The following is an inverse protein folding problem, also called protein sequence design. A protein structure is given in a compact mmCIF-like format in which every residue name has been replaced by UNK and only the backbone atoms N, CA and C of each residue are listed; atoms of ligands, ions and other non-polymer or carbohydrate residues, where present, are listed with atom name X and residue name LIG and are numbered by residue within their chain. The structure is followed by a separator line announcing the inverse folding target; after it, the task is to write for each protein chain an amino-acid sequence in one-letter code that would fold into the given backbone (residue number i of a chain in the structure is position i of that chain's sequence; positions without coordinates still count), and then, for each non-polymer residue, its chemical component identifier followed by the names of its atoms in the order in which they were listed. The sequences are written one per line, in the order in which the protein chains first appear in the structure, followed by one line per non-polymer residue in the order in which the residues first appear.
data_IF_398288501407
#
_entry.id   IF_398288501407
#
_cell.length_a   1.000
_cell.length_b   1.000
_cell.length_c   1.000
_cell.angle_alpha   90.00
_cell.angle_beta   90.00
_cell.angle_gamma   90.00
#
_symmetry.space_group_name_H-M   'P 1'
#
loop_
_entity.id
_entity.type
_entity.pdbx_description
1 polymer ?
#
# COMPACT_ATOMS: atom_id res chain seq x y z
N UNK A 1 -12.87 -14.68 15.81
CA UNK A 1 -13.58 -14.39 14.65
C UNK A 1 -14.13 -13.15 14.58
N UNK A 2 -13.88 -12.02 13.35
CA UNK A 2 -14.33 -11.17 12.75
C UNK A 2 -15.24 -11.44 11.63
N UNK A 3 -16.30 -11.07 11.22
CA UNK A 3 -17.04 -11.48 9.78
C UNK A 3 -18.07 -9.84 9.34
N UNK A 4 -17.92 -9.72 8.13
CA UNK A 4 -18.52 -9.32 7.43
C UNK A 4 -20.26 -8.74 8.05
N UNK A 5 -20.89 -9.88 8.27
CA UNK A 5 -22.37 -9.76 8.81
C UNK A 5 -22.21 -8.75 10.23
N UNK A 6 -21.30 -9.06 10.75
CA UNK A 6 -21.37 -8.50 12.86
C UNK A 6 -20.41 -7.02 11.88
N UNK A 7 -19.87 -6.56 11.16
CA UNK A 7 -19.21 -5.37 11.02
C UNK A 7 -20.11 -3.96 10.77
N UNK A 8 -19.64 -3.14 10.38
CA UNK A 8 -17.93 -2.61 10.57
C UNK A 8 -18.20 -2.29 12.09
N UNK A 9 -16.51 -2.88 12.56
CA UNK A 9 -15.77 -3.21 13.90
C UNK A 9 -15.33 -1.69 13.84
N UNK A 10 -15.84 -1.28 15.04
CA UNK A 10 -14.82 -0.28 15.42
C UNK A 10 -14.43 -0.45 16.86
N UNK A 11 -13.14 -0.24 16.45
CA UNK A 11 -11.37 -0.12 17.66
C UNK A 11 -11.76 0.99 18.35
N UNK A 12 -11.74 1.39 19.53
CA UNK A 12 -12.29 2.71 20.32
C UNK A 12 -10.55 2.91 21.70
N UNK A 13 -10.51 2.10 21.15
CA UNK A 13 -9.37 1.72 22.41
C UNK A 13 -7.83 0.52 22.00
N UNK A 14 -6.64 0.80 22.49
CA UNK A 14 -5.74 -0.38 22.42
C UNK A 14 -6.45 -2.38 22.25
N UNK A 15 -6.81 -2.84 21.56
CA UNK A 15 -7.26 -4.36 21.00
C UNK A 15 -5.87 -4.72 20.97
N UNK A 16 -5.88 -5.95 22.01
CA UNK A 16 -4.85 -6.85 22.18
C UNK A 16 -4.78 -7.97 21.46
N UNK A 17 -4.43 -8.78 20.91
CA UNK A 17 -4.38 -9.85 20.32
C UNK A 17 -3.14 -11.04 21.35
N UNK A 18 -3.92 -11.48 22.16
CA UNK A 18 -2.52 -12.10 23.19
C UNK A 18 -2.01 -13.31 22.36
N UNK A 19 -0.44 -13.73 23.31
CA UNK A 19 0.27 -15.15 22.50
C UNK A 19 -0.85 -16.22 22.87
N UNK A 20 -0.31 -16.99 21.68
CA UNK A 20 -1.09 -18.35 21.53
C UNK A 20 -2.90 -17.90 21.29
N UNK A 21 -3.23 -17.19 20.95
CA UNK A 21 -4.51 -16.69 20.46
C UNK A 21 -4.49 -16.44 19.25
N UNK A 22 -5.43 -16.28 18.24
CA UNK A 22 -5.40 -16.10 16.86
C UNK A 22 -6.56 -15.31 16.51
N UNK A 23 -6.84 -14.59 16.34
CA UNK A 23 -7.91 -13.54 15.38
C UNK A 23 -7.91 -13.84 13.80
N UNK A 24 -8.72 -14.75 13.54
CA UNK A 24 -9.10 -14.61 11.98
C UNK A 24 -10.42 -13.65 12.07
N UNK A 25 -9.99 -13.20 10.85
CA UNK A 25 -10.48 -11.35 9.77
C UNK A 25 -11.25 -12.24 8.51
N UNK A 26 -12.44 -12.50 8.44
CA UNK A 26 -12.92 -13.17 7.16
C UNK A 26 -12.90 -11.95 6.09
N UNK A 27 -13.09 -11.97 4.70
CA UNK A 27 -13.57 -11.36 3.53
C UNK A 27 -14.46 -10.06 3.65
N UNK A 28 -14.35 -9.18 3.04
CA UNK A 28 -15.31 -7.85 3.45
C UNK A 28 -15.79 -6.93 4.65
N UNK A 29 -14.62 -7.42 5.73
CA UNK A 29 -14.77 -6.94 6.84
C UNK A 29 -14.56 -5.44 6.75
N UNK A 30 -14.68 -4.73 7.67
CA UNK A 30 -14.48 -3.34 7.47
C UNK A 30 -13.72 -3.07 8.85
N UNK A 31 -13.02 -2.42 9.36
CA UNK A 31 -12.27 -2.36 10.49
C UNK A 31 -12.34 -1.02 10.75
N UNK A 32 -12.52 0.29 11.51
CA UNK A 32 -12.58 1.21 11.50
C UNK A 32 -12.23 1.66 13.01
N UNK A 33 -11.15 2.88 13.06
CA UNK A 33 -10.69 3.24 14.66
C UNK A 33 -10.32 4.59 14.53
N UNK A 34 -10.75 4.78 16.48
CA UNK A 34 -11.32 6.23 16.63
C UNK A 34 -10.21 6.95 17.00
N UNK A 35 -9.98 8.29 16.75
CA UNK A 35 -8.85 9.58 16.70
C UNK A 35 -8.27 9.21 17.90
N UNK A 36 -9.00 8.99 18.89
CA UNK A 36 -7.99 8.96 20.31
C UNK A 36 -6.85 8.78 20.69
N UNK A 37 -7.18 6.92 20.54
CA UNK A 37 -5.71 6.34 21.27
C UNK A 37 -5.70 4.77 20.41
N UNK A 38 -6.36 4.16 19.50
CA UNK A 38 -6.54 2.89 19.32
C UNK A 38 -5.57 2.49 18.16
N UNK A 39 -4.90 1.51 18.84
CA UNK A 39 -4.16 0.40 18.21
C UNK A 39 -4.36 -1.08 18.01
N UNK A 40 -3.87 -1.58 16.90
CA UNK A 40 -3.97 -3.31 17.20
C UNK A 40 -2.77 -3.65 17.19
N UNK A 41 -2.76 -4.73 18.67
CA UNK A 41 -1.30 -4.87 18.87
C UNK A 41 -0.95 -6.68 19.09
N UNK A 42 -0.67 -7.51 18.45
CA UNK A 42 -0.20 -8.81 17.69
C UNK A 42 0.49 -9.22 18.31
N UNK A 43 0.66 -10.26 19.79
CA UNK A 43 1.53 -10.88 20.31
C UNK A 43 1.21 -12.43 19.91
N UNK A 44 -0.26 -12.62 19.18
CA UNK A 44 -1.02 -14.05 18.39
C UNK A 44 -0.75 -13.60 17.30
N UNK A 45 -1.29 -14.11 16.58
CA UNK A 45 -1.71 -14.02 15.12
C UNK A 45 -2.99 -13.33 15.04
N UNK A 46 -2.43 -12.60 13.67
CA UNK A 46 -3.67 -11.56 12.92
C UNK A 46 -3.34 -12.07 11.76
N UNK A 47 -4.94 -13.16 11.32
CA UNK A 47 -5.06 -14.07 10.14
C UNK A 47 -6.42 -13.14 9.76
N UNK A 48 -6.12 -12.25 8.13
CA UNK A 48 -6.93 -11.35 7.70
C UNK A 48 -6.81 -12.11 6.12
N UNK A 49 -7.74 -12.52 5.88
CA UNK A 49 -8.07 -13.50 4.43
C UNK A 49 -8.99 -12.86 3.83
N UNK A 50 -9.04 -11.61 2.75
CA UNK A 50 -9.82 -11.20 1.65
C UNK A 50 -9.78 -11.73 0.44
N UNK A 51 -10.91 -10.71 -0.15
CA UNK A 51 -10.77 -11.51 -1.62
C UNK A 51 -10.39 -10.00 -2.77
N UNK A 52 -9.79 -10.49 -3.82
CA UNK A 52 -10.26 -9.13 -4.62
C UNK A 52 -11.43 -8.68 -4.90
N UNK A 53 -12.65 -9.24 -4.64
CA UNK A 53 -14.20 -8.66 -4.43
C UNK A 53 -14.50 -8.18 -3.51
N UNK A 54 -13.99 -8.93 -1.99
CA UNK A 54 -14.20 -8.40 -1.15
C UNK A 54 -13.37 -8.23 -0.07
N UNK A 55 -12.20 -6.96 -0.46
CA UNK A 55 -11.16 -6.79 0.22
C UNK A 55 -11.10 -6.91 1.92
N UNK A 56 -10.54 -7.16 3.02
CA UNK A 56 -10.60 -6.38 4.37
C UNK A 56 -10.19 -5.02 4.00
N UNK A 57 -10.66 -4.01 5.25
CA UNK A 57 -10.51 -2.52 5.24
C UNK A 57 -10.41 -2.25 6.35
N UNK A 58 -9.17 -1.80 6.61
CA UNK A 58 -8.93 -0.91 8.20
C UNK A 58 -8.94 1.04 7.73
N UNK A 59 -9.32 1.53 8.42
CA UNK A 59 -9.52 2.92 8.19
C UNK A 59 -10.21 4.00 9.42
N UNK A 60 -9.82 4.88 9.06
CA UNK A 60 -10.27 5.85 10.44
C UNK A 60 -12.24 6.02 10.55
N UNK A 61 -12.38 6.15 11.48
CA UNK A 61 -13.85 6.12 11.95
C UNK A 61 -14.46 7.53 11.49
N UNK A 62 -13.94 8.37 10.74
CA UNK A 62 -14.69 9.34 10.13
C UNK A 62 -15.06 8.58 8.18
N UNK A 63 -14.01 7.21 7.69
CA UNK A 63 -14.13 7.21 6.53
C UNK A 63 -15.55 7.14 6.50
N UNK A 64 -16.53 7.76 5.67
CA UNK A 64 -18.33 7.66 5.28
C UNK A 64 -18.11 6.73 4.06
N UNK A 65 -16.97 6.67 3.12
CA UNK A 65 -16.85 6.13 1.75
C UNK A 65 -16.78 4.52 1.97
N UNK A 66 -16.53 3.87 3.20
CA UNK A 66 -16.70 2.66 3.84
C UNK A 66 -17.10 2.03 4.65
N UNK A 67 -18.13 1.62 4.53
CA UNK A 67 -19.29 1.00 5.24
C UNK A 67 -20.26 2.11 6.50
N UNK A 68 -20.01 3.37 5.58
CA UNK A 68 -20.98 4.29 5.84
C UNK A 68 -20.70 5.08 7.26
N UNK A 69 -21.44 6.18 7.58
CA UNK A 69 -21.05 7.96 8.41
C UNK A 69 -21.15 6.36 9.98
N UNK A 70 -20.17 6.08 10.16
CA UNK A 70 -20.03 5.66 12.20
C UNK A 70 -19.85 6.72 13.18
N UNK A 71 -19.47 8.06 13.06
CA UNK A 71 -19.65 8.87 13.73
C UNK A 71 -20.98 9.64 13.80
N UNK A 72 -21.68 9.43 13.00
CA UNK A 72 -23.44 9.86 12.72
C UNK A 72 -23.10 11.45 12.93
N UNK A 73 -21.71 12.28 11.93
CA UNK A 73 -21.75 13.69 12.00
C UNK A 73 -22.28 14.16 9.90
N UNK A 74 -22.58 13.25 9.44
CA UNK A 74 -22.43 13.50 7.83
C UNK A 74 -21.53 13.95 7.41
N UNK A 75 -21.61 14.49 6.49
CA UNK A 75 -19.92 14.96 5.81
C UNK A 75 -19.58 16.17 6.52
N UNK A 76 -19.42 16.44 8.07
CA UNK A 76 -18.75 17.74 8.52
C UNK A 76 -17.03 16.99 8.83
N UNK A 77 -17.18 15.86 8.81
CA UNK A 77 -15.86 15.27 9.24
C UNK A 77 -15.14 14.47 7.98
N UNK A 78 -14.11 14.38 7.77
CA UNK A 78 -13.26 13.30 6.20
C UNK A 78 -12.21 12.53 7.05
N UNK A 79 -11.92 11.28 6.21
CA UNK A 79 -10.48 10.59 7.33
C UNK A 79 -9.31 11.01 6.58
N UNK A 80 -8.44 11.33 7.86
CA UNK A 80 -7.82 12.29 7.18
C UNK A 80 -5.99 11.25 8.41
N UNK A 81 -5.06 11.42 7.32
CA UNK A 81 -3.35 10.69 7.70
C UNK A 81 -3.33 10.87 9.65
N UNK A 82 -3.19 10.23 10.23
CA UNK A 82 -3.21 10.43 11.71
C UNK A 82 -4.08 10.04 12.58
N UNK A 83 -5.75 9.58 11.62
CA UNK A 83 -6.61 9.23 12.44
C UNK A 83 -6.86 8.19 13.29
N UNK A 84 -5.60 7.56 13.41
CA UNK A 84 -5.70 6.25 13.91
C UNK A 84 -4.00 5.84 14.65
N UNK A 85 -3.36 5.34 15.10
CA UNK A 85 -1.78 4.86 15.78
C UNK A 85 -1.30 3.86 14.35
N UNK A 86 -1.47 2.72 15.13
CA UNK A 86 -0.95 1.86 14.19
C UNK A 86 -1.69 0.31 14.28
N UNK A 87 -1.20 -1.42 13.71
CA UNK A 87 -0.84 -2.07 13.72
C UNK A 87 0.94 -2.49 14.28
N UNK A 88 0.64 -3.19 15.41
CA UNK A 88 1.94 -3.30 16.02
C UNK A 88 1.86 -4.77 16.46
N UNK A 89 3.57 -5.65 15.53
CA UNK A 89 3.84 -6.68 16.13
C UNK A 89 4.28 -6.92 17.23
N UNK A 90 4.06 -7.46 17.99
CA UNK A 90 5.39 -7.97 19.57
C UNK A 90 5.78 -9.06 19.57
N UNK A 91 6.80 -9.33 20.17
CA UNK A 91 7.15 -10.76 20.78
C UNK A 91 7.46 -12.03 19.47
N UNK A 92 6.49 -12.93 19.61
CA UNK A 92 6.69 -13.88 18.35
C UNK A 92 5.31 -13.78 17.66
N UNK A 93 4.68 -12.78 17.69
CA UNK A 93 3.35 -12.59 16.86
C UNK A 93 3.78 -12.68 15.59
N UNK A 94 2.97 -13.19 14.73
CA UNK A 94 2.28 -12.95 13.33
C UNK A 94 1.27 -11.76 12.78
N UNK A 95 1.05 -11.39 11.68
CA UNK A 95 0.28 -10.53 10.55
C UNK A 95 0.69 -11.23 9.70
N UNK A 96 -0.78 -11.79 9.01
CA UNK A 96 -0.67 -12.43 8.03
C UNK A 96 -1.93 -11.38 7.28
N UNK A 97 -1.93 -11.26 5.76
CA UNK A 97 -2.52 -10.34 5.46
C UNK A 97 -3.03 -10.97 3.54
N UNK A 98 -4.32 -11.26 2.99
CA UNK A 98 -4.65 -11.36 1.74
C UNK A 98 -5.06 -10.38 1.65
N UNK A 99 -5.39 -8.97 0.39
CA UNK A 99 -6.46 -8.47 -0.02
C UNK A 99 -6.64 -7.99 0.83
N UNK A 100 -5.98 -7.14 2.04
CA UNK A 100 -6.32 -6.28 2.82
C UNK A 100 -5.73 -4.21 1.90
N UNK A 101 -6.74 -3.59 2.32
CA UNK A 101 -6.46 -2.33 2.52
C UNK A 101 -6.21 -1.59 3.65
N UNK A 102 -5.25 -0.65 4.00
CA UNK A 102 -4.83 -0.24 5.07
C UNK A 102 -4.50 1.59 4.72
N UNK A 103 -5.06 2.38 5.65
CA UNK A 103 -5.28 3.50 5.60
C UNK A 103 -5.69 4.70 6.45
N UNK A 104 -5.07 5.93 6.86
CA UNK A 104 -5.16 7.18 7.25
C UNK A 104 -4.89 7.02 8.75
N UNK A 105 -3.64 5.81 9.26
CA UNK A 105 -3.44 5.83 10.52
C UNK A 105 -1.86 6.38 10.57
N UNK A 106 -0.88 6.39 11.65
CA UNK A 106 0.31 6.55 11.59
C UNK A 106 0.53 7.51 12.78
N UNK A 107 -0.71 7.97 13.64
CA UNK A 107 -0.70 8.54 15.02
C UNK A 107 0.26 8.50 15.82
N UNK A 108 1.21 8.99 16.33
CA UNK A 108 2.10 9.24 17.58
C UNK A 108 1.57 9.92 18.53
N UNK A 109 1.46 9.09 19.42
CA UNK A 109 1.40 9.64 21.24
C UNK A 109 2.24 9.43 21.88
N UNK A 110 2.67 10.27 22.62
CA UNK A 110 3.32 10.70 24.27
C UNK A 110 4.87 10.21 23.99
N UNK A 111 5.85 10.70 23.41
CA UNK A 111 7.57 10.81 24.22
C UNK A 111 8.42 10.50 22.96
N UNK A 112 8.11 9.97 22.29
CA UNK A 112 8.98 9.15 20.95
C UNK A 112 8.66 10.29 20.03
N UNK A 113 9.62 10.70 19.74
CA UNK A 113 9.45 11.66 18.39
C UNK A 113 8.91 10.94 17.29
N UNK A 114 8.78 11.63 16.25
CA UNK A 114 8.00 11.53 14.76
C UNK A 114 8.62 10.62 14.02
N UNK A 115 9.94 9.40 14.62
CA UNK A 115 10.85 8.72 13.76
C UNK A 115 10.43 7.19 13.77
N UNK A 116 8.81 7.22 14.35
CA UNK A 116 8.36 5.73 14.01
C UNK A 116 7.10 5.48 13.74
N UNK A 117 6.51 6.83 13.37
CA UNK A 117 4.89 6.69 12.68
C UNK A 117 5.27 5.68 11.18
N UNK A 118 4.20 4.83 11.47
CA UNK A 118 3.88 4.02 10.43
C UNK A 118 2.38 2.80 10.84
N UNK A 119 2.01 2.93 9.68
CA UNK A 119 0.62 2.03 9.37
C UNK A 119 1.05 0.67 10.27
N UNK A 120 1.77 -0.05 10.01
CA UNK A 120 2.77 -1.62 10.01
C UNK A 120 3.63 -0.98 11.30
N UNK A 121 3.80 -1.68 12.42
CA UNK A 121 5.28 -1.63 12.62
C UNK A 121 5.51 -3.11 13.16
N UNK A 122 6.52 -3.38 12.65
CA UNK A 122 6.41 -5.36 12.88
C UNK A 122 8.46 -5.07 13.81
N UNK A 123 7.78 -5.94 14.45
CA UNK A 123 8.90 -6.36 15.81
C UNK A 123 8.61 -7.59 15.94
N UNK A 124 7.83 -8.52 15.61
CA UNK A 124 6.93 -9.74 15.60
C UNK A 124 8.03 -10.91 15.07
N UNK A 125 7.47 -12.13 15.28
CA UNK A 125 8.49 -13.00 14.27
C UNK A 125 7.88 -12.45 12.40
N UNK A 126 6.74 -12.82 12.24
CA UNK A 126 6.26 -12.48 10.76
C UNK A 126 5.37 -11.35 10.16
N UNK A 127 5.70 -10.85 9.37
CA UNK A 127 4.91 -9.95 8.30
C UNK A 127 4.55 -10.67 6.77
N UNK A 128 3.53 -10.64 7.04
CA UNK A 128 3.19 -11.51 5.34
C UNK A 128 1.95 -10.71 4.61
N UNK A 129 1.96 -10.32 3.60
CA UNK A 129 1.17 -9.61 2.81
C UNK A 129 1.17 -9.72 2.01
N UNK A 130 -0.08 -10.19 0.94
CA UNK A 130 -0.19 -10.30 -0.29
C UNK A 130 -1.37 -9.74 -0.66
N UNK A 131 -1.47 -8.86 -1.79
CA UNK A 131 -2.50 -7.95 -2.90
C UNK A 131 -3.33 -7.12 -1.71
N UNK A 132 -2.57 -6.59 -1.34
CA UNK A 132 -2.54 -5.84 0.19
C UNK A 132 -1.99 -3.96 -0.52
N UNK A 133 -2.96 -2.96 -0.07
CA UNK A 133 -2.65 -1.32 -0.32
C UNK A 133 -2.79 -1.13 0.79
N UNK A 134 -1.25 -0.21 1.35
CA UNK A 134 -1.17 1.01 2.56
C UNK A 134 -0.96 2.18 1.60
N UNK A 135 -1.74 2.62 2.02
CA UNK A 135 -1.86 4.32 1.85
C UNK A 135 -2.11 5.75 2.89
N UNK A 136 -1.95 6.97 2.50
CA UNK A 136 -2.71 7.57 3.38
C UNK A 136 -2.32 7.86 4.60
N UNK A 137 -1.17 7.30 4.85
CA UNK A 137 -0.46 7.05 5.89
C UNK A 137 0.24 8.48 6.74
N UNK A 138 0.28 9.21 8.30
CA UNK A 138 0.68 10.27 8.25
C UNK A 138 2.06 10.29 8.97
N UNK A 139 3.07 8.75 8.64
CA UNK A 139 3.97 8.36 8.58
C UNK A 139 4.82 7.60 7.43
N UNK A 140 4.74 6.39 7.93
CA UNK A 140 5.20 5.36 7.31
C UNK A 140 4.42 4.53 6.71
N UNK A 141 4.22 3.47 5.35
CA UNK A 141 4.01 2.78 5.40
C UNK A 141 4.14 1.45 6.55
N UNK A 142 4.84 0.95 6.14
CA UNK A 142 5.22 -0.20 6.80
C UNK A 142 6.81 0.47 7.75
N UNK A 143 7.29 0.39 9.25
CA UNK A 143 8.67 0.22 9.59
C UNK A 143 8.56 -1.24 10.55
N UNK A 144 9.76 -1.78 10.22
CA UNK A 144 10.07 -3.10 10.48
C UNK A 144 11.88 -3.03 11.71
N UNK A 145 11.32 -3.17 12.91
CA UNK A 145 12.90 -3.41 13.48
C UNK A 145 13.23 -4.84 13.45
N UNK A 146 12.64 -5.74 13.36
CA UNK A 146 13.06 -7.32 13.30
C UNK A 146 12.32 -7.99 12.44
N UNK A 147 12.79 -9.49 12.69
CA UNK A 147 11.75 -10.39 11.93
C UNK A 147 11.90 -10.34 10.93
N UNK A 148 11.17 -11.76 10.08
CA UNK A 148 10.88 -11.72 8.75
C UNK A 148 9.23 -10.77 8.01
N UNK A 149 9.96 -10.30 7.20
CA UNK A 149 8.88 -8.99 6.27
C UNK A 149 8.68 -10.07 4.91
N UNK A 150 7.88 -10.34 4.08
CA UNK A 150 7.39 -10.67 3.04
C UNK A 150 6.16 -9.91 2.38
N UNK A 151 6.34 -9.32 1.70
CA UNK A 151 5.52 -8.31 0.48
C UNK A 151 5.08 -8.52 -0.68
N UNK A 152 4.14 -9.25 -0.53
CA UNK A 152 3.79 -9.78 -2.50
C UNK A 152 2.96 -8.96 -3.10
N UNK A 153 3.08 -8.56 -4.32
CA UNK A 153 1.73 -8.49 -5.10
C UNK A 153 1.42 -6.97 -4.98
N UNK A 154 1.61 -5.87 -3.92
CA UNK A 154 1.02 -4.80 -3.17
C UNK A 154 1.01 -3.81 -3.70
N UNK A 155 0.72 -2.22 -3.04
CA UNK A 155 0.37 -1.18 -3.26
C UNK A 155 1.47 -0.39 -1.91
N UNK A 156 2.02 0.28 -1.95
CA UNK A 156 2.65 1.17 -0.97
C UNK A 156 2.97 2.69 -1.33
N UNK A 157 1.92 3.31 -1.09
CA UNK A 157 1.85 4.68 -2.11
C UNK A 157 1.24 5.94 -0.81
N UNK A 158 1.54 6.88 -1.17
CA UNK A 158 0.84 7.66 -0.47
C UNK A 158 1.04 8.06 0.89
N UNK A 159 2.15 7.63 1.00
CA UNK A 159 2.82 8.01 2.50
C UNK A 159 3.11 9.26 2.84
N UNK A 160 3.15 9.76 4.13
CA UNK A 160 3.67 10.98 4.57
C UNK A 160 5.22 10.56 4.52
N UNK A 161 5.72 9.77 4.66
CA UNK A 161 7.12 9.29 5.18
C UNK A 161 7.39 8.66 3.96
N UNK A 162 8.40 7.41 4.49
CA UNK A 162 9.28 6.05 3.63
C UNK A 162 7.95 5.12 3.15
N UNK A 163 7.62 4.39 2.22
CA UNK A 163 7.13 3.34 1.71
C UNK A 163 7.23 2.01 3.13
N UNK A 164 8.38 1.79 3.22
CA UNK A 164 9.25 0.35 3.46
C UNK A 164 10.07 1.03 4.52
N UNK A 165 10.33 1.09 5.92
CA UNK A 165 11.57 1.11 6.44
C UNK A 165 12.04 0.24 7.21
N UNK A 166 13.26 -0.55 6.70
CA UNK A 166 14.12 -1.21 7.58
C UNK A 166 15.24 -0.87 8.01
N UNK A 167 14.62 -1.32 9.77
CA UNK A 167 15.78 -1.54 10.93
C UNK A 167 16.80 -2.99 11.03
N UNK A 168 16.03 -3.94 10.98
CA UNK A 168 17.15 -4.88 11.15
C UNK A 168 16.27 -6.77 10.43
N UNK A 169 16.59 -7.73 10.45
CA UNK A 169 16.22 -8.87 9.99
C UNK A 169 16.29 -9.33 8.84
N UNK A 170 14.61 -9.92 8.21
CA UNK A 170 14.75 -10.24 6.62
C UNK A 170 13.84 -9.47 6.16
N UNK A 171 13.96 -8.95 4.77
CA UNK A 171 13.02 -8.54 4.08
C UNK A 171 13.33 -8.64 2.82
N UNK A 172 11.86 -9.42 2.08
CA UNK A 172 11.48 -9.33 0.81
C UNK A 172 10.02 -8.80 0.22
N UNK A 173 10.52 -7.81 -0.76
CA UNK A 173 9.39 -6.92 -1.35
C UNK A 173 9.41 -7.38 -2.93
N UNK A 174 7.80 -7.95 -3.87
CA UNK A 174 8.19 -8.38 -4.82
C UNK A 174 7.41 -8.24 -5.90
N UNK A 175 6.73 -7.78 -6.96
CA UNK A 175 5.88 -8.09 -7.70
C UNK A 175 4.93 -6.78 -7.30
N UNK A 176 5.28 -5.81 -6.55
CA UNK A 176 4.52 -4.47 -6.19
C UNK A 176 4.87 -2.95 -6.99
N UNK A 177 4.20 -2.22 -6.30
CA UNK A 177 4.04 -1.15 -6.50
C UNK A 177 4.63 -0.17 -5.59
N UNK A 178 5.85 0.42 -5.50
CA UNK A 178 6.30 1.07 -4.97
C UNK A 178 6.72 2.38 -5.04
N UNK A 179 5.74 3.77 -4.69
CA UNK A 179 5.58 4.84 -4.41
C UNK A 179 5.70 5.41 -3.45
N UNK A 180 6.85 6.79 -3.50
CA UNK A 180 7.33 8.05 -2.71
C UNK A 180 7.38 9.76 -3.39
N UNK A 181 7.06 10.32 -2.20
CA UNK A 181 7.27 11.46 -2.38
C UNK A 181 8.54 12.10 -2.22
N UNK A 182 9.18 12.58 -3.09
CA UNK A 182 10.86 13.17 -2.38
C UNK A 182 10.04 14.12 -1.09
N UNK A 183 10.97 14.09 0.61
CA UNK A 183 12.61 13.22 0.77
C UNK A 183 12.31 11.94 1.27
N UNK A 184 10.85 11.52 0.92
CA UNK A 184 11.12 9.71 1.66
C UNK A 184 11.32 9.08 0.28
N UNK A 185 11.38 7.92 0.45
CA UNK A 185 12.20 6.77 0.28
C UNK A 185 11.00 5.84 0.19
N UNK A 186 10.50 5.11 -1.05
CA UNK A 186 9.72 4.03 -1.04
C UNK A 186 10.36 2.93 -0.64
N UNK A 187 11.50 2.70 -0.52
CA UNK A 187 12.41 1.73 0.25
C UNK A 187 13.33 2.51 0.82
N UNK A 188 13.60 2.61 2.22
CA UNK A 188 15.15 2.77 3.24
C UNK A 188 15.44 1.93 4.17
N UNK A 189 16.52 1.73 4.14
CA UNK A 189 17.73 0.92 4.80
C UNK A 189 19.00 1.64 5.19
N UNK A 190 18.61 2.45 6.25
CA UNK A 190 20.01 2.86 7.25
C UNK A 190 20.67 2.16 7.66
N UNK A 191 20.59 0.70 7.77
CA UNK A 191 20.73 -0.42 8.79
C UNK A 191 22.47 -0.86 7.49
N UNK A 192 23.76 -1.09 8.52
CA UNK A 192 24.76 -1.58 7.63
C UNK A 192 25.32 -2.95 7.90
N UNK A 193 24.05 -3.67 8.50
CA UNK A 193 24.34 -4.65 8.71
C UNK A 193 23.49 -6.14 8.23
N UNK A 194 22.79 -5.62 7.12
CA UNK A 194 21.66 -6.35 6.58
C UNK A 194 21.06 -5.41 5.05
N UNK A 195 21.05 -5.62 4.70
CA UNK A 195 20.10 -5.53 2.77
C UNK A 195 18.75 -5.89 3.23
N UNK A 196 17.51 -4.84 2.32
CA UNK A 196 16.42 -5.44 2.37
C UNK A 196 16.32 -5.78 0.63
N UNK A 197 15.77 -6.54 0.46
CA UNK A 197 15.60 -7.03 -0.42
C UNK A 197 14.02 -6.61 -1.57
N UNK A 198 14.20 -5.93 -2.39
CA UNK A 198 13.13 -5.16 -3.02
C UNK A 198 13.02 -5.19 -4.61
N UNK A 199 13.62 -6.05 -5.46
CA UNK A 199 13.87 -6.48 -6.59
C UNK A 199 12.77 -7.17 -7.05
N UNK A 200 12.33 -6.86 -8.32
CA UNK A 200 10.86 -7.31 -8.73
C UNK A 200 9.86 -6.35 -8.49
N UNK A 201 10.00 -5.29 -8.12
CA UNK A 201 8.88 -3.97 -7.89
C UNK A 201 9.00 -3.01 -8.93
N UNK A 202 7.58 -2.52 -9.10
CA UNK A 202 7.76 -1.18 -9.93
C UNK A 202 7.47 0.38 -8.83
N UNK A 203 8.33 0.71 -9.43
CA UNK A 203 8.97 2.28 -8.66
C UNK A 203 8.51 3.34 -9.69
N UNK A 204 7.15 3.46 -10.06
CA UNK A 204 6.74 4.32 -10.71
C UNK A 204 6.96 4.83 -12.29
N UNK A 205 8.53 4.32 -12.64
CA UNK A 205 8.94 4.45 -13.80
C UNK A 205 9.57 3.27 -14.34
N UNK A 206 9.71 2.96 -15.71
CA UNK A 206 10.29 1.98 -16.31
C UNK A 206 12.08 1.99 -16.44
N UNK A 207 12.54 3.42 -16.20
CA UNK A 207 14.01 3.23 -15.84
C UNK A 207 14.12 2.53 -14.57
N UNK A 208 13.15 2.74 -13.66
CA UNK A 208 13.48 1.96 -12.21
C UNK A 208 13.45 3.40 -11.43
N UNK A 209 14.17 3.16 -9.85
CA UNK A 209 13.99 3.92 -9.08
C UNK A 209 15.18 5.12 -9.31
N UNK A 210 14.76 6.18 -8.24
CA UNK A 210 16.01 7.31 -8.31
C UNK A 210 16.98 6.71 -7.22
N UNK A 211 18.61 6.31 -8.04
CA UNK A 211 19.29 5.92 -6.90
C UNK A 211 21.02 6.27 -7.96
N UNK A 212 21.79 6.47 -6.81
CA UNK A 212 23.37 6.73 -7.13
C UNK A 212 23.72 6.06 -8.48
N UNK A 213 23.58 4.79 -7.94
CA UNK A 213 24.01 3.82 -8.92
C UNK A 213 23.30 3.35 -10.01
N UNK A 214 22.00 4.04 -10.05
CA UNK A 214 20.85 4.40 -11.32
C UNK A 214 20.37 5.30 -11.94
N UNK A 215 21.66 6.18 -12.29
CA UNK A 215 21.10 7.25 -12.46
C UNK A 215 20.07 8.25 -13.95
N UNK A 216 20.16 7.24 -14.61
CA UNK A 216 18.97 7.27 -15.17
C UNK A 216 17.70 7.08 -14.76
N UNK A 217 17.31 6.74 -13.64
CA UNK A 217 16.08 6.24 -12.51
C UNK A 217 15.41 7.34 -12.22
N UNK A 218 13.88 7.32 -12.71
CA UNK A 218 13.13 8.75 -12.44
C UNK A 218 12.02 8.32 -11.45
N UNK A 219 12.22 7.01 -11.12
CA UNK A 219 11.10 6.26 -9.95
C UNK A 219 11.49 6.98 -8.88
N UNK A 220 10.11 6.70 -7.64
CA UNK A 220 10.57 6.53 -6.43
C UNK A 220 12.23 6.13 -5.51
N UNK A 221 12.35 6.71 -4.66
CA UNK A 221 13.64 6.87 -4.25
C UNK A 221 14.17 5.96 -3.76
N UNK A 222 14.85 5.10 -3.68
CA UNK A 222 15.54 3.75 -2.99
C UNK A 222 17.07 4.32 -2.13
N UNK A 223 17.03 3.69 -1.05
CA UNK A 223 18.23 3.88 -0.09
C UNK A 223 19.89 2.76 -0.68
N UNK A 224 21.08 2.93 -0.64
CA UNK A 224 21.87 2.74 -1.15
C UNK A 224 21.76 0.95 -0.38
N UNK A 225 21.12 0.42 0.78
CA UNK A 225 21.22 -1.23 1.23
C UNK A 225 19.63 -1.58 0.90
N UNK A 226 19.06 -1.02 -0.30
CA UNK A 226 17.58 -2.01 -0.83
C UNK A 226 18.45 -2.71 -2.24
N UNK A 227 18.32 -3.72 -2.48
CA UNK A 227 18.45 -4.19 -3.36
C UNK A 227 17.36 -4.19 -4.48
N UNK A 228 17.18 -3.22 -5.52
CA UNK A 228 16.31 -3.23 -6.09
C UNK A 228 16.43 -3.28 -7.41
N UNK A 229 17.66 -4.05 -8.43
CA UNK A 229 17.62 -5.06 -9.54
C UNK A 229 17.75 -6.37 -9.65
N UNK A 230 16.92 -7.08 -10.47
CA UNK A 230 16.04 -6.24 -11.62
C UNK A 230 14.90 -5.56 -10.87
N UNK A 231 14.05 -4.73 -11.21
CA UNK A 231 12.43 -3.80 -11.31
C UNK A 231 11.78 -4.04 -12.47
N UNK A 232 10.56 -3.96 -12.71
CA UNK A 232 9.46 -4.28 -13.31
C UNK A 232 9.37 -3.17 -14.36
N UNK A 233 9.32 -3.32 -15.75
CA UNK A 233 9.03 -2.22 -16.63
C UNK A 233 7.58 -1.32 -16.98
N UNK A 234 6.87 -2.10 -16.12
CA UNK A 234 5.40 -1.72 -16.16
C UNK A 234 4.64 -1.70 -14.95
N UNK A 235 3.44 -0.78 -14.54
CA UNK A 235 3.00 -1.03 -13.29
C UNK A 235 2.46 -2.41 -13.39
N UNK A 236 2.42 -3.15 -12.26
CA UNK A 236 1.46 -4.42 -12.16
C UNK A 236 0.26 -4.47 -12.11
N UNK A 237 -0.37 -3.08 -11.63
CA UNK A 237 -1.66 -2.08 -10.90
C UNK A 237 -2.09 -1.68 -12.53
N UNK A 238 -1.55 -1.37 -13.52
CA UNK A 238 -1.80 -0.92 -14.10
C UNK A 238 -3.45 -1.10 -14.60
N UNK A 239 -4.30 -0.54 -15.31
CA UNK A 239 -4.88 -0.79 -16.32
C UNK A 239 -4.95 -1.75 -17.84
N UNK A 240 -5.13 -2.57 -18.22
CA UNK A 240 -4.70 -3.43 -19.47
C UNK A 240 -4.95 -2.07 -20.80
N UNK A 241 -4.01 -1.45 -21.04
CA UNK A 241 -4.01 -0.87 -21.99
C UNK A 241 -4.90 -0.80 -23.00
N UNK A 242 -5.63 0.30 -23.37
CA UNK A 242 -6.79 0.09 -24.54
C UNK A 242 -6.27 -0.30 -25.55
N UNK A 243 -6.73 -1.52 -26.39
CA UNK A 243 -5.84 -2.31 -27.42
C UNK A 243 -6.07 -1.32 -28.40
N UNK A 244 -5.70 -0.67 -29.15
CA UNK A 244 -5.33 0.27 -30.11
C UNK A 244 -5.92 -0.02 -31.02
N UNK A 245 -7.20 -0.26 -31.03
CA UNK A 245 -8.41 -0.34 -32.35
C UNK A 245 -9.14 1.08 -31.93
N UNK A 246 -8.65 2.01 -33.14
CA UNK A 246 -9.50 3.16 -33.26
C UNK A 246 -10.86 2.59 -33.53
N UNK A 247 -12.00 3.56 -32.75
CA UNK A 247 -13.47 3.02 -32.90
C UNK A 247 -13.75 3.56 -34.27
N UNK A 248 -13.74 3.04 -35.17
CA UNK A 248 -14.40 3.29 -36.37
C UNK A 248 -15.69 3.27 -36.27
N UNK A 249 -16.45 4.43 -36.13
CA UNK A 249 -17.90 4.41 -36.78
C UNK A 249 -18.05 4.24 -37.94
N UNK A 250 -18.57 3.20 -38.39
CA UNK A 250 -19.28 3.06 -39.73
C UNK A 250 -20.70 3.63 -39.62
N UNK A 251 -20.84 5.36 -40.34
CA UNK A 251 -22.13 5.72 -40.23
C UNK A 251 -22.37 5.60 -41.99
N UNK A 252 -23.53 4.26 -41.95
CA UNK A 252 -23.77 3.97 -43.43
C UNK A 252 -23.90 5.49 -43.95
N UNK A 253 -23.62 5.32 -45.50
CA UNK A 253 -23.48 6.92 -46.36
C UNK A 253 -22.40 8.11 -46.02
N UNK A 254 -22.03 7.62 -45.23
CA UNK A 254 -20.51 8.19 -44.68
C UNK A 254 -19.40 8.25 -46.23
N UNK A 255 -18.91 8.11 -47.19
CA UNK A 255 -17.63 7.86 -47.54
C UNK A 255 -16.54 7.79 -46.81
N UNK A 256 -15.42 6.88 -46.27
CA UNK A 256 -14.40 6.72 -45.69
C UNK A 256 -13.54 7.40 -45.60
N UNK A 257 -13.59 9.35 -45.21
CA UNK A 257 -12.08 9.68 -45.59
C UNK A 257 -11.21 9.74 -44.87
N UNK A 258 -10.03 8.93 -45.05
CA UNK A 258 -8.57 8.40 -44.08
C UNK A 258 -8.19 10.00 -43.99
N UNK A 259 -7.58 9.70 -42.81
CA UNK A 259 -6.60 10.99 -41.75
C UNK A 259 -5.40 10.50 -42.64
N UNK A 260 -5.15 11.05 -43.89
CA UNK A 260 -3.50 11.35 -44.07
C UNK A 260 -3.11 12.09 -43.62
N UNK A 261 -1.93 11.63 -42.64
CA UNK A 261 -0.58 12.65 -42.05
C UNK A 261 0.04 13.56 -42.91
N UNK A 262 0.71 14.64 -42.68
CA UNK A 262 1.06 15.65 -43.38
C UNK A 262 2.19 15.06 -44.48
N UNK A 263 2.04 15.49 -45.35
CA UNK A 263 3.46 14.91 -46.61
C UNK A 263 2.95 12.95 -47.48
N UNK A 264 1.81 13.77 -48.63
CA UNK A 264 2.07 13.22 -50.02
C UNK A 264 1.35 13.93 -50.99
N UNK A 265 1.60 14.40 -51.86
CA UNK A 265 0.29 14.49 -53.19
C UNK A 265 0.82 13.98 -53.79
N UNK A 266 0.09 13.50 -54.55
CA UNK A 266 0.11 12.56 -56.39
C UNK A 266 -1.14 12.80 -56.57
N UNK A 267 -1.07 13.41 -57.94
CA UNK A 267 -2.41 13.67 -58.91
C UNK A 267 -3.72 12.27 -58.93
N UNK A 268 -4.97 12.86 -59.15
CA UNK A 268 -5.93 12.07 -60.54
C UNK A 268 -5.41 11.34 -61.91
N UNK A 269 -5.33 10.05 -61.64
CA UNK A 269 -5.43 9.49 -63.14
C UNK A 269 -7.27 8.56 -62.62
N UNK A 270 -7.88 9.06 -63.31
CA UNK A 270 -9.12 7.64 -64.11
C UNK A 270 -9.66 6.92 -63.15
#
# INVERSE_FOLDING_TARGET
MWTAEQGPYLVTDVFTIPAGCTLTVEPGVIIKLNHAFPSIIVSGTLDMRGAPDAPIVITSFKDDAVGGDTNGDGAASAPAPGDWQYLRTLDMGAFRAEHLRVSYGSNTFYGGGSSRASLIWTGGAELSLSSTTLSHSAGRGVYQESGITTILNSAISDNAGNGYEHRGGLTRISGSNLESDAPAYAVYNPTVADVADARGNWWGSPSGPMHSSNPGGSGAYVSDRALFEPWLLSDPFAPPEPSCCSSVAFIPGLEASRLYGPGAIFENQL
#
